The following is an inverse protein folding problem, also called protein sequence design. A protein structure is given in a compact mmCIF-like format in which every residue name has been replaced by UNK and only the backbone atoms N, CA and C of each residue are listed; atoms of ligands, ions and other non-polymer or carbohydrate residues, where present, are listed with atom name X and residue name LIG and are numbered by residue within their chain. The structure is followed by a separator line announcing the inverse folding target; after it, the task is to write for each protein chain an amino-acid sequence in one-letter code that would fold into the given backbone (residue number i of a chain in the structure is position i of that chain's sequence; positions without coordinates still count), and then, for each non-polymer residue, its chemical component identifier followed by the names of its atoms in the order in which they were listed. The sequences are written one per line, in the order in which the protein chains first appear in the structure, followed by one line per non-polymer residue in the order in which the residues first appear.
data_IF_694725580318
#
_entry.id   IF_694725580318
#
_cell.length_a   1.000
_cell.length_b   1.000
_cell.length_c   1.000
_cell.angle_alpha   90.00
_cell.angle_beta   90.00
_cell.angle_gamma   90.00
#
_symmetry.space_group_name_H-M   'P 1'
#
loop_
_entity.id
_entity.type
_entity.pdbx_description
1 polymer ?
#
# COMPACT_ATOMS: atom_id res chain seq x y z
N UNK A 1 0.15 -8.48 -9.34
CA UNK A 1 1.01 -7.37 -9.50
C UNK A 1 0.82 -5.80 -9.38
N UNK A 2 0.26 -5.51 -10.88
CA UNK A 2 -0.38 -4.13 -10.95
C UNK A 2 -1.68 -4.12 -10.55
N UNK A 3 -2.71 -4.93 -11.36
CA UNK A 3 -4.01 -4.86 -10.89
C UNK A 3 -3.97 -4.72 -9.44
N UNK A 4 -3.60 -5.86 -8.66
CA UNK A 4 -3.88 -5.48 -7.21
C UNK A 4 -3.32 -4.41 -6.27
N UNK A 5 -2.27 -3.90 -6.64
CA UNK A 5 -1.72 -2.61 -6.18
C UNK A 5 -2.58 -1.31 -6.88
N UNK A 6 -3.22 -1.58 -8.52
CA UNK A 6 -4.17 -0.41 -8.78
C UNK A 6 -5.67 -0.83 -8.07
N UNK A 7 -6.02 -1.75 -7.30
CA UNK A 7 -7.20 -2.07 -6.71
C UNK A 7 -7.01 -1.32 -5.17
N UNK A 8 -5.47 -1.69 -4.99
CA UNK A 8 -5.43 -0.80 -3.35
C UNK A 8 -5.20 0.87 -3.45
N UNK A 9 -4.94 1.00 -4.53
CA UNK A 9 -5.19 2.49 -4.93
C UNK A 9 -6.40 3.47 -5.34
N UNK A 10 -7.25 2.12 -5.66
CA UNK A 10 -8.62 3.16 -5.74
C UNK A 10 -9.13 2.75 -4.97
N UNK A 11 -9.52 1.65 -3.85
CA UNK A 11 -10.05 1.72 -2.47
C UNK A 11 -9.23 2.71 -1.74
N UNK A 12 -7.83 3.00 -1.41
CA UNK A 12 -7.42 4.22 -0.63
C UNK A 12 -7.88 5.50 -1.50
N UNK A 13 -8.71 5.75 -2.83
CA UNK A 13 -8.83 6.84 -3.32
C UNK A 13 -7.56 7.35 -3.80
N UNK A 14 -6.83 6.88 -4.36
CA UNK A 14 -5.74 7.45 -5.05
C UNK A 14 -5.64 6.56 -6.91
N UNK A 15 -5.08 7.64 -7.44
CA UNK A 15 -4.57 7.28 -8.95
C UNK A 15 -3.93 5.79 -8.89
N UNK A 16 -4.85 4.72 -9.69
CA UNK A 16 -3.90 3.71 -10.36
C UNK A 16 -2.46 3.68 -10.77
N UNK A 17 -2.50 4.87 -11.40
CA UNK A 17 -0.84 5.15 -11.97
C UNK A 17 -0.38 5.65 -10.71
N UNK A 18 -0.80 6.32 -9.84
CA UNK A 18 0.06 6.97 -8.73
C UNK A 18 1.50 5.54 -8.13
N UNK A 19 1.10 4.60 -8.31
CA UNK A 19 2.54 3.58 -8.03
C UNK A 19 3.15 3.26 -8.59
N UNK A 20 3.24 3.21 -10.46
CA UNK A 20 3.93 3.63 -11.76
C UNK A 20 4.81 5.03 -12.05
N UNK A 21 4.05 6.02 -11.38
CA UNK A 21 4.37 7.40 -12.14
C UNK A 21 5.33 7.78 -11.19
N UNK A 22 5.24 7.44 -9.60
CA UNK A 22 5.65 8.65 -8.44
C UNK A 22 6.29 8.24 -8.01
N UNK A 23 7.72 8.05 -7.65
CA UNK A 23 8.80 6.88 -6.89
C UNK A 23 8.56 7.10 -5.69
N UNK A 24 8.16 5.97 -5.41
CA UNK A 24 8.15 5.26 -3.90
C UNK A 24 6.40 5.48 -3.49
N UNK A 25 5.80 5.71 -4.89
CA UNK A 25 4.47 5.55 -4.84
C UNK A 25 3.63 4.83 -4.19
N UNK A 26 4.35 3.30 -4.02
CA UNK A 26 3.86 2.16 -3.68
C UNK A 26 4.15 2.11 -1.68
N UNK A 27 5.05 2.82 -1.82
CA UNK A 27 5.98 3.52 -0.36
C UNK A 27 4.84 4.07 0.57
N UNK A 28 4.41 5.62 -0.26
CA UNK A 28 3.53 6.06 0.11
C UNK A 28 2.07 5.70 0.51
N UNK A 29 1.15 4.86 -0.22
CA UNK A 29 -0.15 3.84 -0.84
C UNK A 29 0.32 3.21 0.73
N UNK A 30 1.25 2.72 1.08
CA UNK A 30 1.56 1.43 2.30
C UNK A 30 1.81 2.40 3.51
N UNK A 31 2.28 3.46 3.81
CA UNK A 31 2.31 4.20 5.01
C UNK A 31 0.38 4.86 4.85
N UNK A 32 -0.06 5.11 3.99
CA UNK A 32 -1.27 6.03 4.27
C UNK A 32 -2.34 4.66 4.91
N UNK A 33 -2.29 3.31 4.16
CA UNK A 33 -2.95 2.22 4.71
C UNK A 33 -2.78 2.00 6.25
N UNK A 34 -1.44 1.74 6.75
CA UNK A 34 -1.02 2.24 8.30
C UNK A 34 -2.00 3.35 8.77
N UNK A 35 -1.69 4.31 8.49
CA UNK A 35 -2.77 5.72 9.13
C UNK A 35 -3.52 5.59 9.08
N UNK A 36 -4.22 5.01 7.71
CA UNK A 36 -6.01 4.65 8.65
C UNK A 36 -6.36 3.45 9.27
N UNK A 37 -5.40 2.59 9.23
CA UNK A 37 -5.74 1.48 10.45
C UNK A 37 -5.04 1.90 11.55
N UNK A 38 -4.16 2.68 12.23
CA UNK A 38 -3.88 3.08 12.89
C UNK A 38 -2.58 1.92 13.60
N UNK A 39 -1.98 1.92 12.65
CA UNK A 39 -1.01 0.66 12.54
C UNK A 39 0.68 1.23 12.95
N UNK A 40 1.11 1.49 13.77
CA UNK A 40 2.42 1.97 14.01
C UNK A 40 3.53 1.42 13.62
N UNK A 41 4.24 2.09 12.81
CA UNK A 41 5.15 2.06 12.11
C UNK A 41 5.94 3.51 11.41
N UNK A 42 6.82 2.74 10.41
CA UNK A 42 7.96 3.96 10.44
C UNK A 42 8.19 4.15 7.96
N UNK A 43 8.06 5.21 7.71
CA UNK A 43 8.49 5.12 6.11
C UNK A 43 9.92 3.92 5.80
N UNK A 44 10.74 3.98 6.08
CA UNK A 44 11.68 3.68 6.29
C UNK A 44 11.57 1.65 6.55
N UNK A 45 10.85 1.91 7.56
CA UNK A 45 10.55 0.05 6.95
C UNK A 45 9.70 -0.42 5.92
N UNK A 46 8.81 0.54 5.90
CA UNK A 46 7.50 0.19 4.63
C UNK A 46 8.94 0.12 3.69
N UNK A 47 9.65 0.88 3.26
CA UNK A 47 10.77 1.05 2.23
C UNK A 47 11.11 -0.44 2.26
N UNK A 48 11.72 -0.81 3.52
CA UNK A 48 12.46 -2.31 3.93
C UNK A 48 12.00 -3.24 3.18
N UNK A 49 10.38 -3.19 3.85
CA UNK A 49 9.60 -3.92 3.30
C UNK A 49 8.97 -4.15 1.67
N UNK A 50 8.65 -3.26 1.43
CA UNK A 50 8.73 -3.59 -0.36
C UNK A 50 9.99 -4.19 -1.45
N UNK A 51 11.22 -3.45 -0.27
CA UNK A 51 12.50 -3.98 -1.08
C UNK A 51 12.67 -5.47 -1.02
N UNK A 52 12.27 -5.95 0.15
CA UNK A 52 12.54 -7.36 0.71
C UNK A 52 11.20 -8.23 -0.14
N UNK A 53 10.69 -7.94 0.05
CA UNK A 53 8.84 -8.50 -1.08
C UNK A 53 7.82 -7.55 -1.00
N UNK A 54 7.83 -6.87 -2.38
CA UNK A 54 7.26 -5.95 -3.02
C UNK A 54 5.91 -6.74 -3.00
N UNK A 55 5.48 -7.91 -3.44
CA UNK A 55 4.24 -8.57 -3.86
C UNK A 55 3.74 -9.23 -2.25
N UNK A 56 4.30 -9.72 -1.12
CA UNK A 56 3.75 -9.98 -0.22
C UNK A 56 3.49 -8.75 0.47
N UNK A 57 4.33 -7.41 0.14
CA UNK A 57 3.88 -6.36 1.37
C UNK A 57 2.27 -6.22 0.83
N UNK A 58 2.09 -6.01 -0.92
CA UNK A 58 1.23 -5.60 -1.68
C UNK A 58 -0.19 -6.67 -0.94
N UNK A 59 -0.18 -8.05 -1.25
CA UNK A 59 -1.07 -9.06 -0.36
C UNK A 59 -1.38 -8.39 0.93
N UNK A 60 -0.28 -7.69 2.03
CA UNK A 60 -0.47 -7.55 3.44
C UNK A 60 -1.49 -6.41 3.17
N UNK A 61 -1.50 -5.12 2.29
CA UNK A 61 -2.26 -4.08 2.68
C UNK A 61 -3.13 -4.50 1.77
N UNK A 62 -3.66 -5.08 1.15
CA UNK A 62 -5.07 -5.79 0.71
C UNK A 62 -5.71 -6.00 1.91
N UNK A 63 -5.03 -6.84 2.78
CA UNK A 63 -5.26 -7.88 3.87
C UNK A 63 -5.62 -6.54 4.80
N UNK A 64 -4.98 -5.95 5.18
CA UNK A 64 -5.35 -4.34 5.78
C UNK A 64 -6.47 -4.14 5.99
N UNK A 65 -6.80 -4.03 4.82
CA UNK A 65 -7.85 -2.63 3.52
C UNK A 65 -9.51 -3.73 3.72
N UNK A 66 -9.30 -4.92 3.61
CA UNK A 66 -9.90 -6.06 3.88
C UNK A 66 -10.54 -5.84 5.28
N UNK A 67 -9.36 -6.17 6.43
CA UNK A 67 -9.91 -6.02 7.72
C UNK A 67 -10.32 -4.76 8.33
N UNK A 68 -10.21 -3.90 7.82
CA UNK A 68 -10.46 -2.24 8.01
C UNK A 68 -12.47 -1.95 7.25
N UNK A 69 -12.68 -2.90 6.52
CA UNK A 69 -13.95 -2.76 5.81
C UNK A 69 -13.73 -1.65 4.38
N UNK A 70 -12.78 -1.50 4.25
CA UNK A 70 -12.40 0.27 3.16
C UNK A 70 -13.33 -0.50 2.00
N UNK A 71 -14.04 -0.47 1.19
CA UNK A 71 -14.87 -0.92 -0.41
C UNK A 71 -13.53 -0.97 -1.01
#
# INVERSE_FOLDING_TARGET
LPCTVCNVATRTGECCCMPFFVPGGTVVMRTRIRTLGGIQGSACNDFCALACCGPCAVCQMQRELDNMGVP
#
